data_IF_788444458500
#
_entry.id   IF_788444458500
#
_cell.length_a   1.000
_cell.length_b   1.000
_cell.length_c   1.000
_cell.angle_alpha   90.00
_cell.angle_beta   90.00
_cell.angle_gamma   90.00
#
_symmetry.space_group_name_H-M   'P 1'
#
loop_
_entity.id
_entity.type
_entity.pdbx_description
1 polymer ?
#
# COMPACT_ATOMS: atom_id res chain seq x y z
N UNK A 1 -0.11 4.49 -15.17
CA UNK A 1 0.79 5.53 -15.28
C UNK A 1 0.66 6.79 -15.90
N UNK A 2 0.36 8.33 -15.27
CA UNK A 2 -0.31 9.29 -15.58
C UNK A 2 0.67 9.50 -16.99
N UNK A 3 0.47 10.03 -17.97
CA UNK A 3 1.07 10.28 -19.38
C UNK A 3 1.73 11.70 -18.80
N UNK A 4 3.34 12.08 -19.78
CA UNK A 4 3.69 13.06 -19.44
C UNK A 4 3.32 14.31 -19.72
N UNK A 5 1.93 14.32 -20.48
CA UNK A 5 1.45 15.36 -20.47
C UNK A 5 0.72 16.09 -19.42
N UNK A 6 -0.16 15.21 -18.91
CA UNK A 6 -0.89 15.60 -17.69
C UNK A 6 0.46 15.82 -16.29
N UNK A 7 1.36 15.30 -16.10
CA UNK A 7 2.25 16.12 -15.18
C UNK A 7 3.35 17.07 -15.78
N UNK A 8 3.03 17.41 -17.25
CA UNK A 8 3.86 18.70 -17.45
C UNK A 8 2.72 19.85 -17.03
N UNK A 9 1.21 19.67 -17.33
CA UNK A 9 0.10 20.35 -17.43
C UNK A 9 0.37 20.68 -15.44
N UNK A 10 -0.12 19.82 -14.82
CA UNK A 10 0.17 19.94 -13.66
C UNK A 10 1.36 20.92 -13.01
N UNK A 11 2.41 20.80 -13.70
CA UNK A 11 3.88 21.54 -13.12
C UNK A 11 3.36 23.20 -13.58
N UNK A 12 2.67 22.99 -15.09
CA UNK A 12 2.58 24.86 -15.19
C UNK A 12 1.39 25.22 -13.98
N UNK A 13 0.39 24.87 -14.29
CA UNK A 13 -0.92 24.93 -12.77
C UNK A 13 -0.27 25.54 -11.46
N UNK A 14 0.47 24.27 -11.26
CA UNK A 14 1.56 24.79 -10.14
C UNK A 14 2.57 25.99 -9.91
N UNK A 15 3.49 26.25 -10.90
CA UNK A 15 3.49 27.56 -11.43
C UNK A 15 3.00 28.88 -11.61
N UNK A 16 2.35 28.46 -12.40
CA UNK A 16 1.23 29.70 -12.14
C UNK A 16 -0.14 30.01 -10.77
N UNK A 17 0.16 29.14 -9.79
CA UNK A 17 -0.52 29.28 -8.30
C UNK A 17 0.83 30.08 -7.43
N UNK A 18 1.84 30.18 -8.21
CA UNK A 18 2.99 31.07 -7.68
C UNK A 18 3.58 29.80 -6.17
N UNK A 19 3.86 28.97 -6.68
CA UNK A 19 4.43 27.59 -5.45
C UNK A 19 5.83 28.01 -5.48
N UNK A 20 6.50 27.81 -4.81
CA UNK A 20 8.32 28.00 -4.60
C UNK A 20 8.49 26.52 -5.14
N UNK A 21 10.08 26.31 -5.83
CA UNK A 21 10.41 25.23 -6.72
C UNK A 21 10.18 24.22 -5.87
N UNK A 22 10.49 24.56 -4.42
CA UNK A 22 10.91 23.09 -3.64
C UNK A 22 9.50 22.38 -3.24
N UNK A 23 8.13 23.44 -3.11
CA UNK A 23 6.98 22.71 -3.02
C UNK A 23 6.62 22.05 -4.22
N UNK A 24 6.70 22.82 -5.29
CA UNK A 24 6.71 21.97 -6.56
C UNK A 24 7.22 20.62 -7.22
N UNK A 25 8.79 20.64 -6.47
CA UNK A 25 9.26 19.19 -6.47
C UNK A 25 8.46 18.09 -5.46
N UNK A 26 8.23 18.74 -4.30
CA UNK A 26 7.80 17.78 -3.52
C UNK A 26 6.42 17.27 -4.11
N UNK A 27 5.23 18.18 -4.70
CA UNK A 27 3.99 17.81 -5.17
C UNK A 27 4.25 16.96 -6.00
N UNK A 28 5.29 17.44 -6.92
CA UNK A 28 5.27 16.56 -8.26
C UNK A 28 5.86 15.21 -8.19
N UNK A 29 6.86 14.95 -6.75
CA UNK A 29 7.35 13.56 -6.29
C UNK A 29 6.27 12.39 -5.95
N UNK A 30 4.88 13.06 -5.71
CA UNK A 30 3.99 12.35 -4.95
C UNK A 30 3.17 12.07 -5.96
N UNK A 31 3.12 12.92 -7.11
CA UNK A 31 1.70 13.01 -8.15
C UNK A 31 1.77 12.33 -9.24
N UNK A 32 0.47 11.67 -8.96
CA UNK A 32 -0.23 10.67 -9.57
C UNK A 32 0.40 9.25 -8.54
N UNK A 33 0.94 9.13 -7.64
CA UNK A 33 1.15 8.21 -6.72
C UNK A 33 -0.14 7.40 -6.06
N UNK A 34 -1.00 6.72 -6.18
CA UNK A 34 -1.86 6.53 -5.80
C UNK A 34 -1.49 4.95 -4.65
N UNK A 35 -2.19 5.66 -3.11
CA UNK A 35 -2.46 4.51 -2.62
C UNK A 35 -3.35 3.52 -2.39
N UNK A 36 -2.98 1.83 -2.53
CA UNK A 36 -3.99 0.97 -2.83
C UNK A 36 -3.57 -0.12 -1.92
N UNK A 37 -5.37 -0.44 -1.21
CA UNK A 37 -5.47 -1.47 0.01
C UNK A 37 -6.22 -1.92 -0.40
N UNK A 38 -5.96 -3.31 -0.81
CA UNK A 38 -7.01 -4.27 -1.16
C UNK A 38 -8.35 -4.95 -0.26
N UNK A 39 -9.34 -4.36 -0.15
CA UNK A 39 -10.75 -4.46 0.42
C UNK A 39 -10.79 -3.80 1.64
N UNK A 40 -9.80 -2.66 1.92
CA UNK A 40 -10.11 -1.33 2.34
C UNK A 40 -10.83 -0.35 1.93
N UNK A 41 -11.49 0.52 2.30
CA UNK A 41 -12.24 1.96 1.18
C UNK A 41 -11.88 2.69 1.11
N UNK A 42 -11.98 3.55 0.01
CA UNK A 42 -11.06 4.26 -0.91
C UNK A 42 -10.82 5.83 0.26
N UNK A 43 -11.81 6.12 1.15
CA UNK A 43 -12.22 7.18 1.91
C UNK A 43 -11.26 6.86 3.07
N UNK A 44 -11.00 5.71 3.52
CA UNK A 44 -10.26 5.32 4.57
C UNK A 44 -8.91 4.83 4.60
N UNK A 45 -8.56 4.69 3.32
CA UNK A 45 -7.35 4.57 2.65
C UNK A 45 -6.70 6.13 2.95
N UNK A 46 -7.62 7.10 1.58
CA UNK A 46 -6.82 8.58 2.24
C UNK A 46 -6.70 9.36 3.06
N UNK A 47 -7.88 8.72 4.32
CA UNK A 47 -7.67 9.72 5.31
C UNK A 47 -6.92 8.87 6.71
N UNK A 48 -6.78 7.67 6.98
CA UNK A 48 -6.25 6.67 7.96
C UNK A 48 -4.63 5.92 7.38
N UNK A 49 -4.59 5.90 6.02
CA UNK A 49 -3.05 5.33 5.63
C UNK A 49 -2.13 6.36 5.34
N UNK A 50 -1.24 6.43 5.76
CA UNK A 50 0.17 7.17 5.62
C UNK A 50 1.07 6.57 5.04
N UNK A 51 2.06 7.35 4.50
CA UNK A 51 3.40 6.92 4.05
C UNK A 51 4.47 5.80 5.51
N UNK A 52 4.09 6.77 6.37
CA UNK A 52 4.93 6.19 7.82
C UNK A 52 4.04 4.83 8.47
N UNK A 53 2.88 4.84 8.11
CA UNK A 53 2.40 3.52 8.42
C UNK A 53 2.99 2.20 7.38
N UNK A 54 3.51 2.69 6.10
CA UNK A 54 4.19 1.60 5.40
C UNK A 54 5.78 1.23 5.82
N UNK A 55 6.34 2.08 6.39
CA UNK A 55 7.48 2.05 6.76
C UNK A 55 7.49 1.18 8.28
N UNK A 56 6.54 1.94 8.84
CA UNK A 56 6.70 0.97 10.53
C UNK A 56 6.30 -0.95 10.22
N UNK A 57 5.45 -0.64 9.12
CA UNK A 57 4.84 -1.95 8.82
C UNK A 57 5.35 -3.18 8.65
N UNK A 58 6.76 -2.79 7.89
CA UNK A 58 8.01 -2.96 6.58
C UNK A 58 9.05 -3.67 8.19
N UNK A 59 9.61 -2.14 9.03
CA UNK A 59 10.49 -2.39 9.62
C UNK A 59 10.01 -3.13 10.90
N UNK A 60 9.16 -2.98 11.65
CA UNK A 60 8.60 -3.93 12.96
C UNK A 60 7.76 -4.72 12.02
N UNK A 61 7.86 -5.45 10.89
CA UNK A 61 7.08 -6.55 10.89
C UNK A 61 5.55 -6.74 11.12
N UNK A 62 4.68 -5.75 11.52
CA UNK A 62 3.53 -5.82 11.97
C UNK A 62 2.42 -5.36 10.61
N UNK A 63 1.54 -5.87 11.07
CA UNK A 63 0.24 -6.01 10.22
C UNK A 63 -0.78 -4.22 10.69
N UNK A 64 -0.71 -3.56 9.77
CA UNK A 64 -1.74 -2.28 10.38
C UNK A 64 -2.95 -2.87 9.75
N UNK A 65 -4.08 -2.50 11.10
CA UNK A 65 -5.97 -2.86 10.36
C UNK A 65 -6.37 -1.51 11.11
N UNK A 66 -7.74 -1.65 9.69
CA UNK A 66 -8.34 -0.02 9.67
C UNK A 66 -9.76 -0.91 10.32
N UNK A 67 -10.44 0.21 10.61
CA UNK A 67 -11.81 -0.59 10.54
C UNK A 67 -12.80 0.19 9.53
N UNK A 68 -13.86 -0.04 9.44
CA UNK A 68 -14.99 0.74 8.31
C UNK A 68 -16.02 0.51 8.27
N UNK A 69 -16.63 1.53 8.34
CA UNK A 69 -18.43 1.06 8.33
C UNK A 69 -19.13 0.68 7.03
N UNK A 70 -20.07 -0.42 6.90
CA UNK A 70 -20.47 -0.43 5.59
C UNK A 70 -22.14 -0.89 5.96
N UNK A 71 -22.43 -1.04 4.76
CA UNK A 71 -24.33 -1.84 5.07
C UNK A 71 -24.31 -2.88 4.19
N UNK A 72 -24.66 -3.98 5.13
CA UNK A 72 -24.68 -5.34 4.75
C UNK A 72 -25.83 -6.12 4.93
N UNK A 73 -26.52 -6.45 3.35
CA UNK A 73 -28.04 -7.15 3.61
C UNK A 73 -27.47 -8.82 3.95
N UNK A 74 -27.99 -9.69 4.80
CA UNK A 74 -27.99 -11.02 4.83
C UNK A 74 -29.39 -11.46 5.56
N UNK A 75 -29.92 -12.44 4.91
CA UNK A 75 -30.93 -12.67 5.02
C UNK A 75 -32.36 -12.00 5.03
N UNK A 76 -31.75 -10.97 3.40
CA UNK A 76 -32.80 -10.02 3.46
C UNK A 76 -33.25 -8.63 4.53
N UNK A 77 -31.94 -8.80 5.37
CA UNK A 77 -32.50 -8.12 6.59
C UNK A 77 -31.25 -6.86 6.34
N UNK A 78 -31.28 -5.79 6.02
CA UNK A 78 -30.51 -4.92 5.70
C UNK A 78 -30.13 -3.84 6.77
N UNK A 79 -28.19 -4.25 7.27
CA UNK A 79 -28.04 -3.22 8.62
C UNK A 79 -26.64 -2.47 8.57
N UNK A 80 -26.36 -1.68 9.57
CA UNK A 80 -25.00 -1.22 9.19
C UNK A 80 -24.32 -2.01 9.92
N UNK A 81 -22.89 -2.21 9.51
CA UNK A 81 -21.72 -3.06 10.60
C UNK A 81 -20.45 -2.03 10.37
N UNK A 82 -20.07 -2.57 11.32
CA UNK A 82 -18.19 -2.17 11.35
C UNK A 82 -17.55 -3.41 11.17
N UNK A 83 -16.66 -3.11 10.17
CA UNK A 83 -15.80 -4.45 9.48
C UNK A 83 -14.20 -4.00 10.08
N UNK A 84 -13.59 -4.81 10.95
CA UNK A 84 -11.87 -4.53 10.66
C UNK A 84 -11.65 -5.41 9.62
N UNK A 85 -10.53 -4.63 9.10
CA UNK A 85 -10.03 -5.51 7.61
C UNK A 85 -8.01 -5.05 8.05
N UNK A 86 -7.61 -6.19 7.80
CA UNK A 86 -6.04 -5.80 7.43
C UNK A 86 -5.79 -5.14 6.30
N UNK A 87 -5.00 -3.93 6.84
CA UNK A 87 -4.84 -2.93 5.58
C UNK A 87 -3.84 -3.11 4.52
N UNK A 88 -2.86 -2.98 5.92
CA UNK A 88 -1.41 -3.23 4.98
C UNK A 88 -0.51 -4.66 6.53
N UNK A 89 0.20 -5.55 5.66
CA UNK A 89 0.65 -6.48 5.96
C UNK A 89 2.08 -6.99 5.35
N UNK A 90 2.71 -7.36 6.15
CA UNK A 90 4.55 -7.20 5.98
C UNK A 90 4.47 -8.50 5.04
N UNK A 91 3.80 -9.36 5.53
CA UNK A 91 3.58 -10.68 4.24
C UNK A 91 2.82 -10.63 3.14
N UNK A 92 3.83 -10.70 1.77
CA UNK A 92 3.13 -11.14 0.56
C UNK A 92 3.10 -12.16 0.16
N UNK A 93 1.55 -12.72 -0.04
CA UNK A 93 1.31 -14.36 0.13
C UNK A 93 1.78 -14.53 -1.49
N UNK A 94 2.62 -14.02 -2.42
CA UNK A 94 2.74 -14.31 -3.83
C UNK A 94 4.14 -14.13 -3.53
N UNK A 95 5.02 -13.33 -2.58
CA UNK A 95 6.44 -13.35 -2.65
C UNK A 95 7.41 -14.04 -1.88
N UNK A 96 7.93 -14.41 -2.18
CA UNK A 96 9.45 -14.99 -1.26
C UNK A 96 10.23 -14.10 -0.83
N UNK A 97 10.39 -13.12 0.49
CA UNK A 97 11.38 -12.24 0.83
C UNK A 97 12.76 -12.80 1.21
N UNK A 98 13.77 -12.46 0.48
CA UNK A 98 14.94 -12.99 0.41
C UNK A 98 15.40 -11.99 1.49
N UNK A 99 15.97 -13.21 2.47
CA UNK A 99 16.63 -13.11 4.23
C UNK A 99 17.74 -12.01 3.53
N UNK A 100 17.99 -10.73 4.82
CA UNK A 100 18.99 -9.92 4.99
C UNK A 100 18.91 -9.21 3.85
N UNK A 101 17.52 -9.12 2.51
CA UNK A 101 17.82 -7.96 1.67
C UNK A 101 16.24 -7.49 1.38
N UNK A 102 16.07 -6.47 0.52
CA UNK A 102 14.30 -5.98 0.49
C UNK A 102 14.09 -6.64 -0.98
N UNK A 103 14.78 -7.20 -1.85
CA UNK A 103 14.38 -8.09 -2.85
C UNK A 103 13.55 -9.50 -2.27
N UNK A 104 12.44 -9.39 -3.36
CA UNK A 104 11.80 -10.28 -3.52
C UNK A 104 11.87 -11.18 -4.48
N UNK A 105 11.36 -12.77 -4.47
CA UNK A 105 11.45 -13.52 -5.17
C UNK A 105 9.85 -14.33 -5.55
N UNK A 106 9.49 -14.02 -6.76
CA UNK A 106 8.01 -15.08 -7.01
C UNK A 106 8.28 -16.90 -6.57
N UNK A 107 7.28 -16.78 -5.92
CA UNK A 107 6.76 -18.73 -5.23
C UNK A 107 7.14 -19.28 -6.23
N UNK A 108 8.27 -20.32 -6.12
CA UNK A 108 8.66 -21.74 -7.56
C UNK A 108 9.87 -21.00 -8.23
N UNK A 109 10.33 -19.62 -7.88
CA UNK A 109 11.92 -19.32 -8.68
C UNK A 109 12.85 -19.94 -7.62
N UNK A 110 13.70 -20.74 -9.14
CA UNK A 110 14.88 -21.59 -8.93
C UNK A 110 15.37 -21.49 -7.56
N UNK A 111 15.96 -19.96 -7.37
CA UNK A 111 16.44 -19.86 -6.25
C UNK A 111 15.74 -19.64 -4.40
N UNK A 112 14.84 -20.29 -4.88
CA UNK A 112 13.77 -20.47 -3.55
C UNK A 112 14.26 -21.62 -3.12
N UNK A 113 14.63 -22.83 -3.68
CA UNK A 113 15.26 -24.18 -3.62
C UNK A 113 16.41 -24.28 -3.10
N UNK A 114 16.65 -25.20 -1.83
CA UNK A 114 16.62 -26.29 -1.37
C UNK A 114 16.34 -25.75 0.40
N UNK A 115 16.61 -24.00 0.66
CA UNK A 115 17.24 -24.37 1.96
C UNK A 115 15.68 -24.46 2.98
N UNK A 116 14.37 -24.59 2.06
CA UNK A 116 12.95 -24.72 3.54
C UNK A 116 12.89 -26.27 4.10
N UNK A 117 13.83 -27.20 3.36
CA UNK A 117 13.87 -28.34 4.64
C UNK A 117 15.00 -28.76 5.84
N UNK A 118 15.38 -27.47 5.82
CA UNK A 118 16.17 -27.05 7.13
C UNK A 118 15.82 -26.70 8.30
N UNK A 119 14.67 -25.44 8.12
CA UNK A 119 14.22 -24.61 9.17
C UNK A 119 12.55 -25.06 9.81
N UNK A 120 12.30 -26.51 9.04
CA UNK A 120 10.47 -26.59 9.52
C UNK A 120 10.80 -27.74 10.82
N UNK A 121 12.53 -28.54 10.77
CA UNK A 121 12.56 -29.20 11.68
C UNK A 121 12.73 -29.55 13.12
N UNK A 122 12.74 -28.31 13.44
CA UNK A 122 13.02 -28.09 14.60
C UNK A 122 11.38 -27.20 15.50
#
# INVERSE_FOLDING_TARGET
MYRTEDIMKKKKELKEMEYNQSNIEEIMKNYGISQKAKGVKLSVVKSVITFDDYIECLDSWTSKTVSQNLIRSDQHIVHSITQTRVALSPNNDKRYLVHGSDDTLPWGHYSIGDKTKVLLDI
#
